data_IF_124556084409
#
_entry.id   IF_124556084409
#
_cell.length_a   1.000
_cell.length_b   1.000
_cell.length_c   1.000
_cell.angle_alpha   90.00
_cell.angle_beta   90.00
_cell.angle_gamma   90.00
#
_symmetry.space_group_name_H-M   'P 1'
#
loop_
_entity.id
_entity.type
_entity.pdbx_description
1 polymer ?
#
# COMPACT_ATOMS: atom_id res chain seq x y z
N UNK A 1 -13.41 3.68 25.01
CA UNK A 1 -13.34 4.65 23.65
C UNK A 1 -13.00 3.71 22.77
N UNK A 2 -12.78 3.58 21.57
CA UNK A 2 -12.30 2.94 20.55
C UNK A 2 -11.39 4.11 19.88
N UNK A 3 -9.93 3.56 19.46
CA UNK A 3 -9.13 4.35 18.97
C UNK A 3 -9.82 4.21 17.21
N UNK A 4 -10.26 5.50 16.63
CA UNK A 4 -10.44 5.09 15.25
C UNK A 4 -9.75 6.67 14.98
N UNK A 5 -9.29 6.55 13.65
CA UNK A 5 -9.07 7.30 13.08
C UNK A 5 -9.79 8.16 12.26
N UNK A 6 -10.15 9.53 11.77
CA UNK A 6 -11.13 10.10 11.07
C UNK A 6 -10.95 9.94 9.50
N UNK A 7 -11.59 10.24 8.48
CA UNK A 7 -11.66 10.03 7.42
C UNK A 7 -9.85 11.00 7.01
N UNK A 8 -9.24 10.69 6.03
CA UNK A 8 -7.84 10.90 5.62
C UNK A 8 -6.67 11.06 6.82
N UNK A 9 -6.97 10.63 7.77
CA UNK A 9 -6.08 9.82 8.96
C UNK A 9 -5.70 8.36 8.65
N UNK A 10 -4.55 7.90 9.18
CA UNK A 10 -4.26 6.67 9.14
C UNK A 10 -3.09 6.63 10.42
N UNK A 11 -3.86 5.93 11.59
CA UNK A 11 -2.87 5.49 12.24
C UNK A 11 -1.55 4.57 12.16
N UNK A 12 -0.50 4.57 12.64
CA UNK A 12 1.34 4.29 11.76
C UNK A 12 1.80 4.13 13.69
N UNK A 13 2.66 2.72 13.29
CA UNK A 13 3.55 2.84 14.54
C UNK A 13 4.58 3.79 14.39
N UNK A 14 5.15 4.14 15.47
CA UNK A 14 6.91 4.27 15.72
C UNK A 14 7.74 3.71 14.26
N UNK A 15 7.65 2.27 15.24
CA UNK A 15 8.63 1.54 14.12
C UNK A 15 8.22 1.58 12.94
N UNK A 16 6.96 1.29 12.49
CA UNK A 16 6.65 1.52 10.54
C UNK A 16 6.91 2.84 10.29
N UNK A 17 7.10 4.06 11.17
CA UNK A 17 7.27 5.23 10.52
C UNK A 17 8.83 5.28 10.54
N UNK A 18 9.25 4.69 11.38
CA UNK A 18 11.67 4.53 11.08
C UNK A 18 11.45 3.45 9.72
N UNK A 19 10.43 2.37 9.75
CA UNK A 19 10.86 2.04 8.14
C UNK A 19 10.51 2.37 6.62
N UNK A 20 10.17 3.99 7.15
CA UNK A 20 9.83 4.71 6.01
C UNK A 20 11.05 5.43 5.40
N UNK A 21 10.67 5.32 3.94
CA UNK A 21 12.22 5.91 2.97
C UNK A 21 12.11 7.80 3.20
N UNK A 22 13.02 8.44 3.10
CA UNK A 22 13.11 9.67 3.31
C UNK A 22 12.13 10.24 2.77
N UNK A 23 11.53 10.04 1.75
CA UNK A 23 10.57 10.41 0.55
C UNK A 23 9.02 10.25 0.99
N UNK A 24 8.63 9.16 1.61
CA UNK A 24 7.64 8.65 2.28
C UNK A 24 7.21 9.52 3.56
N UNK A 25 8.41 9.99 4.86
CA UNK A 25 8.08 10.76 5.07
C UNK A 25 7.42 11.89 5.29
N UNK A 26 8.22 12.62 4.37
CA UNK A 26 7.83 14.28 3.77
C UNK A 26 6.47 14.16 3.54
N UNK A 27 5.42 13.01 3.14
CA UNK A 27 4.13 13.02 2.64
C UNK A 27 3.38 12.92 3.92
N UNK A 28 3.65 12.07 4.92
CA UNK A 28 3.12 12.38 6.16
C UNK A 28 3.23 13.09 7.26
N UNK A 29 1.67 13.94 7.54
CA UNK A 29 2.35 15.24 8.23
C UNK A 29 1.09 14.60 9.87
N UNK A 30 2.32 14.06 11.36
CA UNK A 30 2.18 14.11 12.26
C UNK A 30 0.69 15.25 13.15
N UNK A 31 -0.14 14.14 13.56
CA UNK A 31 -1.18 14.77 13.87
C UNK A 31 -1.51 15.00 15.35
N UNK A 32 -1.36 13.75 15.65
CA UNK A 32 -1.38 13.31 17.24
C UNK A 32 -0.89 12.05 17.54
N UNK A 33 -0.42 11.67 19.09
CA UNK A 33 0.11 10.57 19.48
C UNK A 33 -1.11 9.81 20.58
N UNK A 34 -1.76 8.71 20.11
CA UNK A 34 -2.57 7.98 20.32
C UNK A 34 -2.16 6.77 21.62
N UNK A 35 -2.78 6.78 22.54
CA UNK A 35 -2.73 5.46 23.43
C UNK A 35 -3.58 4.00 23.01
N UNK A 36 -3.28 2.80 22.66
CA UNK A 36 -4.54 2.20 21.75
C UNK A 36 -4.75 1.35 23.39
N UNK A 37 -6.01 1.31 23.18
CA UNK A 37 -6.54 -0.09 24.36
C UNK A 37 -6.17 -1.36 24.34
N UNK A 38 -4.94 -1.84 24.90
CA UNK A 38 -4.55 -3.30 24.89
C UNK A 38 -3.41 -3.85 24.36
N UNK A 39 -2.63 -2.07 23.88
CA UNK A 39 -0.72 -2.25 23.72
C UNK A 39 -0.48 -1.55 24.79
N UNK A 40 0.53 -1.64 24.91
CA UNK A 40 1.53 -0.63 25.66
C UNK A 40 2.39 0.31 24.62
N UNK A 41 2.17 0.17 23.71
CA UNK A 41 2.57 1.35 22.12
C UNK A 41 1.98 2.58 22.01
N UNK A 42 2.42 3.66 22.27
CA UNK A 42 1.75 4.48 21.39
C UNK A 42 1.99 4.39 20.02
N UNK A 43 0.93 5.20 19.45
CA UNK A 43 0.43 4.97 17.72
C UNK A 43 0.73 6.33 17.51
N UNK A 44 1.50 6.98 16.35
CA UNK A 44 1.44 8.05 15.67
C UNK A 44 0.14 8.15 14.91
N UNK A 45 -0.33 9.10 14.88
CA UNK A 45 -1.46 9.27 13.45
C UNK A 45 -1.37 10.52 12.79
N UNK A 46 -1.00 9.65 11.50
CA UNK A 46 -0.41 10.82 10.57
C UNK A 46 -1.61 10.86 10.04
N UNK A 47 -1.95 12.04 9.10
CA UNK A 47 -2.75 12.81 7.75
C UNK A 47 -1.63 12.07 6.40
N UNK A 48 -2.00 11.49 5.68
CA UNK A 48 -1.61 11.91 4.58
C UNK A 48 -2.11 12.70 3.62
N UNK A 49 -1.37 13.72 3.12
CA UNK A 49 -2.01 14.76 2.30
C UNK A 49 -2.76 14.35 1.11
N UNK A 50 -4.06 14.22 0.84
CA UNK A 50 -4.43 13.91 -0.47
C UNK A 50 -4.34 15.26 -0.96
N UNK A 51 -3.57 15.33 -2.36
CA UNK A 51 -3.82 16.22 -3.20
C UNK A 51 -5.52 15.99 -3.95
N UNK A 52 -6.48 15.80 -2.99
CA UNK A 52 -7.84 15.60 -3.64
C UNK A 52 -7.69 16.59 -4.91
N UNK A 53 -7.90 16.87 -5.82
CA UNK A 53 -7.95 18.41 -6.45
C UNK A 53 -9.51 18.66 -6.81
N UNK A 54 -10.29 17.91 -5.42
CA UNK A 54 -11.86 18.51 -5.40
C UNK A 54 -11.48 19.78 -5.30
N UNK A 55 -12.26 21.13 -6.11
CA UNK A 55 -12.63 22.42 -5.74
C UNK A 55 -13.47 22.00 -4.56
N UNK A 56 -13.26 22.12 -2.93
CA UNK A 56 -14.01 22.42 -1.83
C UNK A 56 -13.55 23.97 -2.44
N UNK A 57 -15.57 24.25 -2.14
CA UNK A 57 -15.38 25.88 -2.34
C UNK A 57 -15.35 26.65 -1.03
N UNK A 58 -13.72 26.61 -0.70
CA UNK A 58 -13.04 28.22 0.20
C UNK A 58 -13.24 29.14 -0.31
N UNK A 59 -14.10 29.84 0.52
CA UNK A 59 -14.42 31.54 -0.05
C UNK A 59 -13.04 31.63 0.73
N UNK A 60 -12.44 33.11 0.04
CA UNK A 60 -10.79 33.03 -0.25
C UNK A 60 -10.66 34.11 0.76
N UNK A 61 -9.45 33.81 1.43
CA UNK A 61 -8.61 34.46 2.01
C UNK A 61 -7.48 35.34 1.55
N UNK A 62 -7.09 35.79 0.99
CA UNK A 62 -6.19 36.57 0.54
C UNK A 62 -4.76 36.28 1.16
N UNK A 63 -4.24 34.89 0.91
CA UNK A 63 -2.52 34.75 1.49
C UNK A 63 -2.18 34.12 -0.12
N UNK A 64 -0.96 34.83 -0.29
CA UNK A 64 -0.29 34.57 -1.69
C UNK A 64 -0.01 32.80 -1.99
N UNK A 65 -0.28 32.09 -2.53
CA UNK A 65 -0.63 30.80 -2.86
C UNK A 65 0.48 30.95 -3.84
N UNK A 66 2.27 30.82 -3.00
CA UNK A 66 3.03 30.21 -4.07
C UNK A 66 2.86 29.09 -4.38
N UNK A 67 1.70 28.62 -5.43
CA UNK A 67 1.91 27.15 -5.95
C UNK A 67 3.29 26.99 -6.03
N UNK A 68 3.75 26.07 -5.15
CA UNK A 68 5.05 25.28 -5.71
C UNK A 68 4.68 24.21 -6.22
N UNK A 69 4.73 24.46 -7.73
CA UNK A 69 4.64 23.11 -8.34
C UNK A 69 5.26 22.28 -8.17
N UNK A 70 4.46 21.54 -7.56
CA UNK A 70 5.59 20.12 -7.10
C UNK A 70 5.61 19.77 -8.02
N UNK A 71 7.15 18.81 -8.04
CA UNK A 71 7.47 18.46 -9.21
C UNK A 71 6.58 16.88 -9.82
N UNK A 72 6.54 16.43 -10.17
CA UNK A 72 5.68 15.16 -10.68
C UNK A 72 6.53 14.10 -9.67
N UNK A 73 6.23 13.55 -9.15
CA UNK A 73 7.16 12.06 -8.18
C UNK A 73 7.92 11.58 -8.98
N UNK A 74 9.25 10.99 -8.62
CA UNK A 74 10.06 10.30 -9.55
C UNK A 74 9.30 9.25 -10.13
N UNK A 75 9.35 8.71 -11.41
CA UNK A 75 8.98 7.73 -11.72
C UNK A 75 9.43 5.82 -10.99
N UNK A 76 8.26 5.72 -10.57
CA UNK A 76 8.69 4.15 -9.99
C UNK A 76 8.10 3.25 -10.60
N UNK A 77 9.10 1.95 -11.08
CA UNK A 77 8.04 0.49 -11.02
C UNK A 77 8.23 -0.09 -10.22
N UNK A 78 7.32 -1.38 -10.28
CA UNK A 78 7.06 -2.17 -9.13
C UNK A 78 7.44 -3.57 -10.32
N UNK A 79 8.13 -4.05 -9.67
CA UNK A 79 8.75 -5.60 -9.78
C UNK A 79 8.01 -6.78 -9.10
N UNK A 80 7.59 -7.54 -9.81
CA UNK A 80 6.98 -8.97 -9.25
C UNK A 80 7.31 -9.83 -9.71
N UNK A 81 7.83 -11.11 -9.01
CA UNK A 81 8.08 -12.51 -9.24
C UNK A 81 7.33 -13.51 -8.61
N UNK A 82 6.94 -14.23 -9.25
CA UNK A 82 6.16 -15.60 -9.10
C UNK A 82 6.65 -16.70 -9.27
N UNK A 83 7.16 -17.76 -9.04
CA UNK A 83 7.78 -18.91 -9.36
C UNK A 83 9.09 -18.61 -10.66
N UNK A 84 8.75 -19.01 -11.86
CA UNK A 84 9.24 -18.44 -13.10
C UNK A 84 8.09 -16.82 -13.78
N UNK A 85 7.37 -16.24 -13.85
CA UNK A 85 6.93 -15.47 -13.68
C UNK A 85 7.63 -14.37 -13.29
N UNK A 86 7.84 -13.30 -13.85
CA UNK A 86 8.05 -11.76 -13.88
C UNK A 86 7.79 -11.16 -14.82
N UNK A 87 6.65 -9.62 -13.57
CA UNK A 87 6.27 -8.25 -14.07
C UNK A 87 6.20 -7.28 -14.20
N UNK A 88 6.64 -6.37 -14.66
CA UNK A 88 6.62 -5.08 -14.22
C UNK A 88 5.56 -4.08 -14.46
N UNK A 89 4.97 -3.67 -13.36
CA UNK A 89 3.87 -2.60 -13.30
C UNK A 89 4.86 -1.24 -13.53
N UNK A 90 4.45 0.00 -14.57
CA UNK A 90 5.01 0.76 -14.67
C UNK A 90 3.43 2.35 -13.81
N UNK A 91 3.62 3.07 -14.21
CA UNK A 91 2.29 3.90 -14.24
C UNK A 91 1.60 3.86 -14.93
N UNK A 92 0.05 4.25 -14.61
CA UNK A 92 -1.16 3.74 -15.26
C UNK A 92 -0.73 2.09 -15.65
N UNK A 93 -0.02 1.16 -15.27
CA UNK A 93 -0.17 0.13 -16.07
C UNK A 93 -1.05 -0.70 -14.74
N UNK A 94 -1.48 -2.03 -15.12
CA UNK A 94 -1.93 -2.66 -14.02
C UNK A 94 -1.83 -4.49 -14.61
N UNK A 95 -1.27 -4.91 -12.98
CA UNK A 95 -0.79 -6.89 -13.00
C UNK A 95 -1.66 -7.39 -12.08
N UNK A 96 -2.57 -8.04 -12.85
CA UNK A 96 -3.37 -8.99 -12.39
C UNK A 96 -2.74 -10.18 -11.60
N UNK A 97 -3.28 -10.58 -10.73
CA UNK A 97 -3.23 -11.52 -9.54
C UNK A 97 -4.63 -12.59 -9.70
N UNK A 98 -4.37 -14.09 -9.53
CA UNK A 98 -5.01 -14.80 -9.40
C UNK A 98 -5.34 -16.39 -10.20
N UNK A 99 -6.45 -16.91 -9.86
CA UNK A 99 -6.66 -18.15 -10.54
C UNK A 99 -6.44 -18.85 -11.83
N UNK A 100 -7.51 -17.43 -12.37
CA UNK A 100 -7.57 -17.53 -14.01
C UNK A 100 -6.60 -17.78 -14.54
N UNK A 101 -6.42 -18.22 -15.78
CA UNK A 101 -5.29 -18.09 -17.01
C UNK A 101 -5.26 -16.48 -17.69
N UNK A 102 -6.50 -16.05 -17.29
CA UNK A 102 -6.78 -14.19 -18.00
C UNK A 102 -5.77 -13.49 -17.34
N UNK A 103 -4.97 -13.92 -16.12
CA UNK A 103 -4.44 -12.95 -15.26
C UNK A 103 -3.20 -13.03 -15.42
N UNK A 104 -1.96 -11.95 -15.10
CA UNK A 104 -1.05 -11.37 -15.69
C UNK A 104 0.01 -12.77 -14.67
N UNK A 105 -0.29 -12.63 -13.54
CA UNK A 105 0.09 -13.69 -12.87
C UNK A 105 -0.45 -14.44 -12.53
N UNK A 106 -0.66 -16.20 -12.83
CA UNK A 106 -1.35 -17.38 -12.25
C UNK A 106 -1.21 -18.08 -11.68
N UNK A 107 -1.80 -17.96 -9.95
CA UNK A 107 -1.99 -18.65 -8.93
C UNK A 107 -2.67 -19.75 -8.58
N UNK A 108 -2.42 -20.56 -9.85
CA UNK A 108 -3.60 -22.06 -9.74
C UNK A 108 -3.73 -22.90 -8.22
N UNK A 109 -4.17 -22.27 -7.37
CA UNK A 109 -4.40 -22.57 -6.00
C UNK A 109 -5.98 -22.23 -5.75
N UNK A 110 -6.78 -23.92 -4.92
CA UNK A 110 -8.54 -23.12 -4.94
C UNK A 110 -8.45 -22.29 -3.87
N UNK A 111 -7.86 -21.44 -3.35
CA UNK A 111 -8.24 -20.04 -2.04
C UNK A 111 -7.69 -18.93 -2.52
N UNK A 112 -6.95 -19.26 -4.16
CA UNK A 112 -7.00 -17.71 -4.86
C UNK A 112 -8.31 -17.63 -5.59
N UNK A 113 -8.92 -16.85 -5.75
CA UNK A 113 -9.89 -16.09 -6.06
C UNK A 113 -9.38 -15.99 -7.72
N UNK A 114 -10.60 -16.35 -8.85
CA UNK A 114 -9.90 -16.11 -10.07
C UNK A 114 -9.19 -14.54 -10.87
N UNK A 115 -10.06 -13.58 -10.50
CA UNK A 115 -9.20 -12.11 -10.20
C UNK A 115 -9.29 -11.81 -8.77
N UNK A 116 -7.95 -12.26 -8.35
CA UNK A 116 -7.48 -12.06 -6.49
C UNK A 116 -7.38 -10.55 -6.19
N UNK A 117 -6.61 -9.67 -6.88
CA UNK A 117 -5.82 -8.51 -6.85
C UNK A 117 -5.38 -7.92 -7.97
N UNK A 118 -4.59 -6.71 -7.91
CA UNK A 118 -4.05 -5.99 -8.62
C UNK A 118 -3.39 -5.01 -8.10
N UNK A 119 -2.01 -5.35 -8.77
CA UNK A 119 -1.16 -4.11 -8.46
C UNK A 119 -0.93 -3.13 -9.39
N UNK A 120 -1.17 -1.75 -9.07
CA UNK A 120 -1.12 -0.52 -9.60
C UNK A 120 -0.33 0.66 -9.18
N UNK A 121 0.43 1.03 -10.32
CA UNK A 121 1.21 2.26 -10.15
C UNK A 121 0.05 3.75 -10.47
N UNK A 122 0.03 4.66 -9.52
CA UNK A 122 -0.47 6.18 -9.63
C UNK A 122 0.19 7.11 -8.81
N UNK A 123 0.48 8.49 -9.23
CA UNK A 123 0.74 9.21 -8.76
C UNK A 123 2.09 9.04 -7.85
N UNK A 124 3.24 8.27 -8.08
CA UNK A 124 4.45 7.84 -8.35
C UNK A 124 4.15 6.73 -6.77
N UNK A 125 2.85 6.41 -6.71
CA UNK A 125 2.45 5.03 -4.97
C UNK A 125 2.32 3.78 -6.07
N UNK A 126 2.84 2.95 -5.42
CA UNK A 126 2.29 1.67 -5.59
C UNK A 126 1.63 0.91 -4.78
N UNK A 127 0.53 0.34 -5.16
CA UNK A 127 -0.39 -0.26 -4.53
C UNK A 127 -1.32 -1.36 -5.05
N UNK A 128 -1.48 -2.25 -4.07
CA UNK A 128 -2.18 -3.71 -4.34
C UNK A 128 -3.94 -3.67 -3.74
N UNK A 129 -4.63 -3.51 -4.93
CA UNK A 129 -5.96 -3.62 -4.92
C UNK A 129 -6.64 -5.11 -4.47
N UNK A 130 -7.11 -5.28 -3.61
CA UNK A 130 -7.17 -6.85 -3.36
C UNK A 130 -9.00 -6.98 -3.06
N UNK A 131 -9.35 -7.92 -3.59
CA UNK A 131 -10.99 -8.15 -3.81
C UNK A 131 -11.27 -9.37 -3.82
N UNK A 132 -10.70 -10.47 -2.97
CA UNK A 132 -10.89 -11.93 -3.40
C UNK A 132 -11.43 -12.04 -1.94
N UNK A 133 -11.86 -13.52 -1.99
CA UNK A 133 -12.86 -14.33 -1.05
C UNK A 133 -11.93 -14.20 0.10
N UNK A 134 -11.06 -14.96 0.09
CA UNK A 134 -9.75 -15.25 1.36
C UNK A 134 -8.89 -14.38 1.77
N UNK A 135 -8.89 -13.25 1.51
CA UNK A 135 -7.79 -11.74 1.35
C UNK A 135 -6.45 -12.66 1.42
N UNK A 136 -5.34 -11.58 1.27
CA UNK A 136 -4.08 -11.55 0.97
C UNK A 136 -3.30 -11.22 2.27
N UNK A 137 -2.26 -11.92 2.33
CA UNK A 137 -1.26 -11.08 3.62
C UNK A 137 -0.14 -11.23 2.96
N UNK A 138 0.29 -9.81 3.73
CA UNK A 138 1.59 -8.82 3.26
C UNK A 138 2.20 -8.35 4.23
N UNK A 139 3.47 -9.03 3.86
CA UNK A 139 4.74 -8.27 4.57
C UNK A 139 5.69 -6.98 4.12
N UNK A 140 6.39 -6.49 4.50
CA UNK A 140 6.40 -5.68 4.27
C UNK A 140 8.01 -4.55 5.16
N UNK A 141 9.09 -4.30 4.82
CA UNK A 141 10.27 -3.74 5.86
C UNK A 141 10.49 -5.04 6.43
N UNK A 142 9.91 -4.58 7.76
CA UNK A 142 10.56 -5.34 9.04
C UNK A 142 9.48 -6.57 9.67
N UNK A 143 9.10 -7.33 8.36
CA UNK A 143 8.67 -8.51 8.21
C UNK A 143 7.51 -8.93 9.01
N UNK A 144 6.80 -7.94 9.23
CA UNK A 144 5.52 -7.88 9.95
C UNK A 144 4.31 -7.94 8.60
N UNK A 145 3.68 -8.98 9.26
CA UNK A 145 3.08 -9.60 7.84
C UNK A 145 1.05 -9.11 8.78
N UNK A 146 0.34 -8.54 7.55
CA UNK A 146 -0.32 -8.01 7.40
C UNK A 146 -1.48 -8.60 6.66
N UNK A 147 -3.07 -8.54 7.10
CA UNK A 147 -4.23 -9.27 6.23
C UNK A 147 -4.81 -8.51 5.60
N UNK A 148 -4.70 -8.10 4.42
CA UNK A 148 -5.62 -7.33 3.82
C UNK A 148 -6.87 -8.29 2.84
N UNK A 149 -8.10 -7.50 3.24
CA UNK A 149 -8.92 -8.12 2.82
C UNK A 149 -10.49 -6.95 1.91
N UNK A 150 -10.51 -7.24 0.72
CA UNK A 150 -11.33 -6.07 0.41
C UNK A 150 -11.11 -4.73 0.20
N UNK A 151 -9.50 -4.47 0.33
CA UNK A 151 -9.33 -3.24 1.19
C UNK A 151 -7.71 -2.83 0.11
N UNK A 152 -7.56 -1.54 -0.18
CA UNK A 152 -6.31 -1.02 -1.22
C UNK A 152 -5.44 -0.83 -0.06
N UNK A 153 -3.81 -1.44 -0.35
CA UNK A 153 -3.15 -1.17 0.24
C UNK A 153 -1.99 -0.59 -0.40
N UNK A 154 -1.28 0.41 0.41
CA UNK A 154 -0.08 1.07 -0.29
C UNK A 154 1.28 0.23 0.33
N UNK A 155 1.67 0.07 -1.25
CA UNK A 155 2.87 -1.39 -0.69
C UNK A 155 4.67 0.06 -0.56
N UNK A 156 5.52 -0.07 -0.12
CA UNK A 156 6.62 0.21 0.13
C UNK A 156 7.76 -0.75 -0.07
N UNK A 157 9.09 0.14 -0.74
CA UNK A 157 10.34 -0.92 -0.63
C UNK A 157 10.56 -2.27 -1.18
N UNK A 158 10.67 -2.77 -0.88
CA UNK A 158 10.38 -4.82 -0.78
C UNK A 158 9.76 -5.56 0.08
N UNK A 159 9.18 -6.51 -0.07
CA UNK A 159 8.50 -7.12 0.51
C UNK A 159 7.87 -8.55 -0.56
N UNK A 160 6.84 -9.60 0.57
CA UNK A 160 6.12 -10.71 0.32
C UNK A 160 5.07 -10.65 0.34
N UNK A 161 3.88 -11.10 -0.63
CA UNK A 161 2.79 -11.16 -0.67
C UNK A 161 2.20 -12.58 -0.89
N UNK A 162 1.58 -13.18 -0.03
CA UNK A 162 0.68 -14.55 -0.01
C UNK A 162 -0.70 -14.49 -0.16
N UNK A 163 -1.34 -14.89 -1.30
CA UNK A 163 -3.12 -15.07 -1.71
C UNK A 163 -3.52 -15.87 -0.59
N UNK A 164 -4.50 -15.51 -0.17
CA UNK A 164 -5.42 -16.41 0.83
C UNK A 164 -4.85 -17.26 2.07
N UNK A 165 -3.12 -17.34 1.91
CA UNK A 165 -2.64 -18.11 3.17
C UNK A 165 -1.37 -16.91 3.65
N UNK A 166 -1.04 -17.32 4.87
CA UNK A 166 -0.31 -17.18 5.98
C UNK A 166 1.03 -17.28 4.90
N UNK A 167 1.63 -16.58 5.05
CA UNK A 167 3.28 -16.72 4.20
C UNK A 167 4.29 -18.03 5.28
N UNK A 168 4.17 -17.71 6.19
CA UNK A 168 4.83 -18.70 7.04
C UNK A 168 4.07 -20.30 6.92
N UNK A 169 2.92 -20.56 6.43
CA UNK A 169 2.50 -22.21 5.61
C UNK A 169 2.81 -22.45 4.47
N UNK A 170 3.33 -24.15 4.89
CA UNK A 170 4.16 -24.73 3.74
C UNK A 170 3.80 -24.34 1.98
N UNK A 171 2.10 -24.31 2.02
CA UNK A 171 1.59 -24.66 0.92
C UNK A 171 1.12 -23.31 0.24
N UNK A 172 1.69 -22.18 1.29
CA UNK A 172 1.30 -20.68 0.76
C UNK A 172 2.23 -20.12 -0.45
N UNK A 173 1.60 -19.25 -1.31
CA UNK A 173 2.12 -19.13 -2.61
C UNK A 173 2.78 -17.40 -2.91
N UNK A 174 4.06 -17.67 -2.88
CA UNK A 174 5.00 -16.66 -2.35
C UNK A 174 5.07 -15.85 -3.50
N UNK A 175 4.78 -14.73 -3.64
CA UNK A 175 5.24 -13.53 -4.29
C UNK A 175 6.17 -12.74 -3.69
N UNK A 176 6.98 -12.29 -4.38
CA UNK A 176 8.04 -10.80 -3.64
C UNK A 176 7.29 -9.72 -4.58
N UNK A 177 8.08 -8.86 -4.46
CA UNK A 177 8.02 -7.40 -4.98
C UNK A 177 8.95 -6.54 -4.23
N UNK A 178 9.38 -5.30 -5.49
CA UNK A 178 10.52 -4.94 -5.47
C UNK A 178 10.22 -3.35 -5.70
N UNK A 179 9.99 -1.89 -5.43
CA UNK A 179 9.92 -0.96 -6.29
C UNK A 179 11.07 -0.41 -6.12
N UNK A 180 11.71 -0.02 -6.99
CA UNK A 180 12.55 0.82 -7.84
C UNK A 180 12.71 2.26 -8.18
N UNK A 181 13.28 3.02 -8.05
CA UNK A 181 12.90 4.21 -8.61
C UNK A 181 13.74 4.29 -10.70
N UNK A 182 13.06 4.68 -11.41
CA UNK A 182 13.18 5.32 -12.70
C UNK A 182 14.66 6.44 -12.55
#
# INVERSE_FOLDING_TARGET
MSATANPGEVLISQSFFEALSAGSRGTLRLLDKMAFKGKQELFDVYTLRSDDGVPSTHVASRGTFVERRSAPPPPINLIIRYEDQLRSCGNNELVTIGRSPECDIVIQRPWVSRHHATFTISNGKARLVERSSSGTFVSMGSGQEVYVRREDILLFGSGVISPGRRSSLGDAQILHYEIVSG
#
